data_IF_990844084796
#
_entry.id   IF_990844084796
#
_cell.length_a   1.000
_cell.length_b   1.000
_cell.length_c   1.000
_cell.angle_alpha   90.00
_cell.angle_beta   90.00
_cell.angle_gamma   90.00
#
_symmetry.space_group_name_H-M   'P 1'
#
loop_
_entity.id
_entity.type
_entity.pdbx_description
1 polymer ?
#
# COMPACT_ATOMS: atom_id res chain seq x y z
N UNK A 1 5.41 12.30 -20.04
CA UNK A 1 7.00 12.71 -20.13
C UNK A 1 7.97 12.90 -19.63
N UNK A 2 8.81 12.33 -19.71
CA UNK A 2 10.24 12.09 -19.00
C UNK A 2 11.05 13.60 -18.72
N UNK A 3 11.13 13.81 -18.22
CA UNK A 3 12.27 15.33 -18.42
C UNK A 3 13.80 14.55 -18.82
N UNK A 4 14.13 15.58 -19.17
CA UNK A 4 15.64 15.49 -19.52
C UNK A 4 16.66 14.89 -18.53
N UNK A 5 16.35 14.85 -17.01
CA UNK A 5 16.90 14.89 -16.13
C UNK A 5 16.34 14.07 -15.27
N UNK A 6 15.13 13.02 -15.46
CA UNK A 6 15.24 11.79 -15.03
C UNK A 6 15.80 10.70 -15.18
N UNK A 7 16.57 9.96 -14.43
CA UNK A 7 17.17 8.82 -14.67
C UNK A 7 16.60 7.93 -15.46
N UNK A 8 17.24 7.01 -16.19
CA UNK A 8 16.62 5.81 -16.71
C UNK A 8 16.40 4.86 -16.19
N UNK A 9 16.20 4.41 -15.12
CA UNK A 9 16.22 3.48 -13.95
C UNK A 9 14.99 3.94 -13.20
N UNK A 10 14.42 5.35 -13.43
CA UNK A 10 12.31 5.53 -12.79
C UNK A 10 11.78 4.85 -13.55
N UNK A 11 10.82 4.38 -12.92
CA UNK A 11 9.47 3.90 -13.64
C UNK A 11 8.38 4.62 -12.88
N UNK A 12 7.25 5.42 -13.07
CA UNK A 12 6.43 6.33 -12.50
C UNK A 12 5.43 5.72 -13.24
N UNK A 13 4.37 5.39 -12.21
CA UNK A 13 2.72 5.06 -12.47
C UNK A 13 2.03 6.36 -11.90
N UNK A 14 0.97 7.32 -12.78
CA UNK A 14 0.19 8.06 -12.16
C UNK A 14 -1.34 7.42 -11.99
N UNK A 15 -1.88 7.79 -11.32
CA UNK A 15 -3.20 7.85 -10.68
C UNK A 15 -3.98 7.02 -11.42
N UNK A 16 -4.36 7.42 -12.59
CA UNK A 16 -4.96 7.16 -13.86
C UNK A 16 -4.19 5.18 -14.50
N UNK A 17 -3.03 5.63 -13.98
CA UNK A 17 -2.66 4.06 -14.60
C UNK A 17 -3.05 3.05 -13.30
N UNK A 18 -2.91 3.09 -12.34
CA UNK A 18 -3.26 2.32 -11.08
C UNK A 18 -4.16 2.11 -11.40
N UNK A 19 -5.12 2.85 -11.06
CA UNK A 19 -6.59 3.33 -11.12
C UNK A 19 -7.36 2.07 -12.01
N UNK A 20 -6.77 2.24 -13.39
CA UNK A 20 -7.00 1.10 -14.60
C UNK A 20 -6.20 0.10 -14.73
N UNK A 21 -5.52 0.09 -14.22
CA UNK A 21 -4.32 -1.55 -13.82
C UNK A 21 -5.38 -2.87 -13.72
N UNK A 22 -5.55 -3.69 -15.34
CA UNK A 22 -6.22 -5.41 -14.50
C UNK A 22 -6.05 -5.80 -13.34
N UNK A 23 -6.65 -5.98 -12.87
CA UNK A 23 -6.22 -7.19 -11.65
C UNK A 23 -5.63 -6.88 -10.16
N UNK A 24 -5.32 -4.89 -9.98
CA UNK A 24 -4.92 -4.78 -8.79
C UNK A 24 -5.32 -4.81 -7.60
N UNK A 25 -6.66 -5.51 -7.61
CA UNK A 25 -7.54 -5.74 -6.42
C UNK A 25 -7.06 -5.11 -5.28
N UNK A 26 -7.31 -3.44 -5.85
CA UNK A 26 -7.12 -2.35 -4.54
C UNK A 26 -6.11 -2.65 -3.91
N UNK A 27 -4.92 -3.29 -4.20
CA UNK A 27 -3.42 -3.43 -4.29
C UNK A 27 -2.53 -2.43 -5.03
N UNK A 28 -2.23 -1.52 -4.48
CA UNK A 28 -0.64 -0.56 -5.31
C UNK A 28 0.17 -1.95 -5.66
N UNK A 29 0.35 -2.68 -4.52
CA UNK A 29 1.78 -3.48 -4.92
C UNK A 29 1.84 -4.10 -5.72
N UNK A 30 0.35 -4.87 -6.24
CA UNK A 30 0.08 -5.72 -7.49
C UNK A 30 0.50 -4.73 -8.61
N UNK A 31 -0.14 -3.63 -8.64
CA UNK A 31 0.70 -2.75 -9.57
C UNK A 31 1.35 -2.45 -9.71
N UNK A 32 2.57 -2.52 -8.81
CA UNK A 32 4.17 -2.18 -8.70
C UNK A 32 4.87 -3.35 -9.17
N UNK A 33 4.45 -4.38 -9.16
CA UNK A 33 4.91 -5.57 -9.58
C UNK A 33 5.19 -6.05 -11.28
N UNK A 34 4.34 -4.89 -11.73
CA UNK A 34 3.83 -5.12 -13.32
C UNK A 34 5.09 -4.47 -13.62
N UNK A 35 5.66 -3.50 -13.01
CA UNK A 35 6.54 -2.39 -13.54
C UNK A 35 7.91 -3.35 -14.21
N UNK A 36 8.87 -2.73 -15.45
CA UNK A 36 9.51 -3.56 -15.94
C UNK A 36 10.79 -3.56 -14.61
N UNK A 37 11.53 -4.97 -14.47
CA UNK A 37 12.42 -5.11 -14.16
C UNK A 37 12.04 -5.46 -12.70
N UNK A 38 11.16 -6.29 -12.41
CA UNK A 38 10.10 -6.32 -10.91
C UNK A 38 10.26 -8.09 -11.46
N UNK A 39 9.96 -8.98 -10.55
CA UNK A 39 9.68 -10.14 -10.64
C UNK A 39 8.07 -10.33 -9.31
N UNK A 40 7.86 -11.13 -9.25
CA UNK A 40 6.75 -11.33 -8.14
C UNK A 40 7.53 -12.46 -7.82
N UNK A 41 6.78 -12.77 -6.31
CA UNK A 41 7.58 -13.79 -5.19
C UNK A 41 6.78 -15.57 -6.18
N UNK A 42 7.71 -16.17 -5.52
CA UNK A 42 7.83 -17.39 -6.29
C UNK A 42 6.35 -18.19 -5.94
N UNK A 43 5.39 -18.84 -6.52
CA UNK A 43 4.23 -19.50 -5.57
C UNK A 43 3.03 -18.59 -5.63
N UNK A 44 3.11 -16.90 -6.08
CA UNK A 44 1.82 -16.00 -6.27
C UNK A 44 1.25 -15.76 -4.72
N UNK A 45 1.57 -16.18 -3.25
CA UNK A 45 0.96 -16.08 -2.43
C UNK A 45 1.25 -14.85 -1.55
N UNK A 46 2.45 -14.08 -2.13
CA UNK A 46 2.80 -12.86 -1.26
C UNK A 46 3.42 -11.95 -2.62
N UNK A 47 3.06 -10.25 -1.36
CA UNK A 47 3.61 -9.77 -2.10
C UNK A 47 4.71 -9.01 -2.28
N UNK A 48 5.86 -9.92 -2.13
CA UNK A 48 7.11 -9.58 -2.18
C UNK A 48 7.12 -8.40 -3.91
N UNK A 49 8.09 -7.46 -3.27
CA UNK A 49 9.28 -6.75 -4.23
C UNK A 49 10.21 -7.29 -4.83
N UNK A 50 10.65 -7.99 -5.71
CA UNK A 50 12.16 -8.15 -6.42
C UNK A 50 12.56 -7.94 -7.47
N UNK A 51 13.64 -6.68 -6.82
CA UNK A 51 14.32 -5.76 -8.40
C UNK A 51 15.49 -6.67 -8.73
N UNK A 52 15.20 -6.73 -9.35
CA UNK A 52 16.64 -7.43 -9.92
C UNK A 52 17.32 -8.39 -9.20
N UNK A 53 16.32 -9.36 -9.02
CA UNK A 53 16.92 -10.80 -7.97
C UNK A 53 17.71 -10.45 -6.69
N UNK A 54 17.19 -9.02 -6.17
CA UNK A 54 17.68 -8.72 -4.80
C UNK A 54 16.58 -9.37 -3.97
N UNK A 55 16.43 -10.00 -2.60
CA UNK A 55 16.18 -9.94 -1.86
C UNK A 55 14.75 -9.36 -1.46
N UNK A 56 13.61 -9.68 -1.07
CA UNK A 56 12.36 -8.23 -0.83
C UNK A 56 12.79 -7.59 0.35
N UNK A 57 13.46 -7.67 1.18
CA UNK A 57 13.95 -6.47 2.07
C UNK A 57 14.96 -6.18 2.09
N UNK A 58 15.36 -5.61 0.66
CA UNK A 58 16.73 -4.81 0.43
C UNK A 58 15.62 -3.54 -0.83
N UNK A 59 14.47 -3.24 -0.31
CA UNK A 59 13.94 -2.49 -1.39
C UNK A 59 13.40 -1.36 -0.16
N UNK A 60 13.62 -0.24 -0.20
CA UNK A 60 13.28 0.74 1.04
C UNK A 60 11.97 1.39 0.33
N UNK A 61 10.82 1.36 1.16
CA UNK A 61 9.66 2.54 0.93
C UNK A 61 9.35 3.19 1.77
N UNK A 62 8.64 4.18 1.16
CA UNK A 62 8.44 5.67 1.15
C UNK A 62 7.01 6.00 0.90
N UNK A 63 6.14 6.40 2.08
CA UNK A 63 5.13 7.28 2.34
C UNK A 63 4.74 8.73 2.26
N UNK A 64 4.75 9.80 1.10
CA UNK A 64 5.18 11.09 0.97
C UNK A 64 5.92 11.45 2.07
N UNK A 65 7.25 10.83 1.39
CA UNK A 65 8.58 10.87 1.44
C UNK A 65 9.54 10.82 2.74
N UNK A 66 8.50 10.18 3.73
CA UNK A 66 8.69 9.73 5.17
C UNK A 66 8.85 7.76 4.76
N UNK A 67 9.97 7.38 5.12
CA UNK A 67 10.40 5.52 5.12
C UNK A 67 9.46 5.24 6.29
N UNK A 68 8.58 3.98 5.51
CA UNK A 68 7.38 2.86 6.09
C UNK A 68 8.57 2.14 6.12
N UNK A 69 8.63 1.21 7.29
CA UNK A 69 9.27 -0.41 7.55
C UNK A 69 8.48 -1.17 6.86
N UNK A 70 7.19 -1.12 6.47
CA UNK A 70 6.35 -2.32 5.71
C UNK A 70 5.10 -1.68 5.11
N UNK A 71 5.02 -2.09 3.72
CA UNK A 71 4.00 -2.00 3.03
C UNK A 71 2.55 -3.10 2.65
N UNK A 72 2.71 -3.92 3.51
CA UNK A 72 2.00 -5.48 3.51
C UNK A 72 1.46 -5.91 4.72
N UNK A 73 0.52 -6.60 4.65
CA UNK A 73 -0.12 -7.01 6.01
C UNK A 73 0.37 -8.49 5.92
N UNK A 74 0.38 -8.74 7.14
CA UNK A 74 1.08 -10.38 7.47
C UNK A 74 2.82 -10.51 6.81
N UNK A 75 3.50 -9.40 7.31
CA UNK A 75 4.82 -9.89 6.83
C UNK A 75 5.50 -10.30 7.79
N UNK A 76 6.69 -11.18 7.24
CA UNK A 76 7.07 -11.84 8.45
C UNK A 76 8.94 -11.53 8.29
N UNK A 77 9.38 -11.71 9.40
CA UNK A 77 10.77 -11.26 9.02
C UNK A 77 11.82 -11.78 8.20
N UNK A 78 12.62 -11.14 7.45
CA UNK A 78 13.29 -11.17 6.87
C UNK A 78 12.47 -10.92 4.64
N UNK A 79 11.33 -10.26 5.19
CA UNK A 79 10.14 -10.45 3.84
C UNK A 79 9.51 -8.95 4.23
N UNK A 80 9.53 -8.39 2.75
CA UNK A 80 8.67 -7.18 2.43
C UNK A 80 6.95 -7.74 2.51
N UNK A 81 7.16 -8.89 1.78
CA UNK A 81 5.66 -9.10 1.57
C UNK A 81 4.87 -10.17 2.71
N UNK A 82 3.59 -10.00 2.64
CA UNK A 82 2.20 -10.55 2.86
C UNK A 82 1.49 -10.92 1.89
N UNK A 83 0.37 -11.27 1.90
CA UNK A 83 -0.31 -11.38 0.47
C UNK A 83 -1.48 -10.58 0.35
N UNK A 84 -1.38 -9.41 0.80
CA UNK A 84 -1.91 -8.14 0.95
C UNK A 84 -1.52 -7.38 1.01
N UNK A 85 -1.53 -5.52 0.17
CA UNK A 85 -1.09 -4.54 0.41
C UNK A 85 -1.40 -3.80 1.74
N UNK A 86 -1.29 -3.08 2.34
CA UNK A 86 -1.90 -1.88 3.08
C UNK A 86 -2.38 -0.78 2.77
N UNK A 87 -1.24 -0.50 1.46
CA UNK A 87 -1.49 1.14 0.88
C UNK A 87 -2.84 0.81 0.08
N UNK A 88 -3.86 2.01 0.46
CA UNK A 88 -5.73 1.94 -0.12
C UNK A 88 -5.00 2.65 -1.61
N UNK A 89 -5.66 1.94 -2.67
CA UNK A 89 -5.11 2.49 -3.95
C UNK A 89 -6.17 4.06 -4.33
N UNK A 90 -7.22 4.34 -3.69
CA UNK A 90 -7.61 5.52 -3.59
C UNK A 90 -7.13 6.85 -3.05
N UNK A 91 -5.90 6.77 -2.06
CA UNK A 91 -5.27 7.08 -1.82
C UNK A 91 -4.04 7.73 -2.43
N UNK A 92 -3.58 6.95 -3.62
CA UNK A 92 -2.49 6.96 -4.25
C UNK A 92 -2.40 8.21 -5.82
N UNK A 93 -1.71 9.16 -5.72
CA UNK A 93 -1.77 10.27 -7.02
C UNK A 93 -0.71 9.93 -7.90
N UNK A 94 0.70 9.08 -7.25
CA UNK A 94 1.51 8.86 -8.10
C UNK A 94 2.54 7.60 -7.43
N UNK A 95 3.30 6.52 -7.86
CA UNK A 95 4.03 5.63 -7.30
C UNK A 95 5.62 5.96 -8.24
N UNK A 96 6.34 5.78 -7.76
CA UNK A 96 7.65 5.92 -8.09
C UNK A 96 8.48 4.53 -8.27
N UNK A 97 8.97 4.13 -8.65
CA UNK A 97 10.12 3.07 -8.15
C UNK A 97 11.34 4.29 -9.38
N UNK A 98 12.30 3.83 -8.49
CA UNK A 98 13.86 3.83 -8.82
C UNK A 98 14.61 2.66 -8.56
N UNK A 99 15.56 1.76 -9.40
CA UNK A 99 16.16 0.68 -9.49
C UNK A 99 17.63 0.98 -9.49
N UNK A 100 17.96 2.06 -9.51
CA UNK A 100 19.59 2.50 -9.82
C UNK A 100 19.86 3.68 -9.87
N UNK A 101 20.67 4.56 -9.57
CA UNK A 101 21.27 5.77 -9.36
C UNK A 101 20.12 6.32 -8.04
N UNK A 102 20.00 6.52 -7.01
CA UNK A 102 19.18 6.53 -6.18
C UNK A 102 19.65 7.91 -5.42
N UNK A 103 18.69 8.85 -5.26
CA UNK A 103 19.39 10.49 -4.77
C UNK A 103 19.25 10.00 -3.10
N UNK A 104 20.57 11.41 -2.89
CA UNK A 104 21.18 11.17 -1.84
C UNK A 104 20.34 11.70 -0.68
N UNK A 105 18.60 11.70 -0.65
CA UNK A 105 17.79 11.54 0.43
C UNK A 105 17.68 10.35 0.80
N UNK A 106 17.42 9.54 0.16
CA UNK A 106 17.37 8.06 0.49
C UNK A 106 18.32 7.15 1.52
N UNK A 107 17.94 6.49 2.30
CA UNK A 107 18.57 5.72 3.06
C UNK A 107 18.96 4.72 2.62
N UNK A 108 20.01 4.01 2.57
CA UNK A 108 20.30 2.38 2.51
C UNK A 108 19.73 1.51 1.54
N UNK A 109 19.23 2.45 0.50
CA UNK A 109 18.98 1.53 -0.61
C UNK A 109 19.27 0.17 -1.36
N UNK A 110 19.28 -0.98 -1.32
CA UNK A 110 20.15 -1.88 -1.76
C UNK A 110 19.86 -2.13 -3.48
N UNK A 111 18.35 -2.39 -3.26
CA UNK A 111 17.49 -3.31 -4.84
C UNK A 111 17.09 -1.50 -5.30
N UNK A 112 16.34 -1.27 -4.76
CA UNK A 112 15.43 -0.26 -4.93
C UNK A 112 14.71 0.81 -3.90
N UNK A 113 14.21 2.05 -4.66
CA UNK A 113 13.45 2.60 -3.70
C UNK A 113 12.26 2.64 -4.26
N UNK A 114 10.74 2.44 -3.31
CA UNK A 114 9.38 2.88 -3.93
C UNK A 114 9.05 3.89 -3.45
N UNK A 115 8.24 4.90 -4.02
CA UNK A 115 7.66 6.07 -3.34
C UNK A 115 6.07 6.18 -3.47
N UNK A 116 5.52 5.86 -2.84
CA UNK A 116 3.66 6.46 -2.70
C UNK A 116 4.24 7.92 -2.55
N UNK A 117 3.43 8.61 -3.58
CA UNK A 117 2.79 9.79 -3.28
C UNK A 117 1.28 9.55 -3.22
N UNK A 118 0.72 9.97 -2.21
CA UNK A 118 -0.80 10.32 -1.54
C UNK A 118 -1.66 11.79 -1.80
N UNK A 119 -2.79 11.48 -2.71
CA UNK A 119 -3.43 12.84 -2.94
C UNK A 119 -3.87 13.73 -1.74
N UNK A 120 -3.99 14.88 -1.88
CA UNK A 120 -4.97 15.69 -1.16
C UNK A 120 -6.57 15.46 -0.87
N UNK A 121 -7.29 15.70 0.08
CA UNK A 121 -8.55 15.25 -0.02
C UNK A 121 -8.91 16.65 -0.75
N UNK A 122 -10.64 16.25 -1.09
CA UNK A 122 -10.89 17.30 -2.21
C UNK A 122 -11.14 18.21 -1.57
N UNK A 123 -10.84 19.73 -2.15
CA UNK A 123 -10.90 21.14 -1.13
C UNK A 123 -12.29 21.59 -0.99
N UNK A 124 -13.46 21.46 -2.05
CA UNK A 124 -14.50 21.59 -2.69
C UNK A 124 -15.94 21.28 -2.23
N UNK A 125 -15.74 19.94 -1.87
CA UNK A 125 -17.04 19.45 -1.50
C UNK A 125 -16.45 17.88 -0.79
N UNK A 126 -17.32 17.20 0.41
CA UNK A 126 -17.51 16.19 0.66
C UNK A 126 -17.84 15.04 0.30
N UNK A 127 -16.61 14.03 -0.49
CA UNK A 127 -17.15 13.37 -1.15
C UNK A 127 -16.47 11.79 -0.52
N UNK A 128 -17.31 10.65 -0.96
CA UNK A 128 -17.13 9.34 -0.31
C UNK A 128 -16.76 7.81 -1.46
N UNK A 129 -16.29 7.04 -1.13
CA UNK A 129 -16.25 6.43 -2.13
C UNK A 129 -16.46 4.64 -1.24
N UNK A 130 -17.15 3.72 -1.89
CA UNK A 130 -17.63 2.61 -1.53
C UNK A 130 -16.86 1.66 -2.35
N UNK A 131 -15.72 0.78 -2.05
CA UNK A 131 -15.63 -0.61 -2.72
C UNK A 131 -15.64 -1.36 -1.91
N UNK A 132 -15.98 -2.77 -3.11
CA UNK A 132 -16.59 -3.93 -2.87
C UNK A 132 -15.38 -4.96 -3.65
N UNK A 133 -14.13 -5.49 -3.06
CA UNK A 133 -13.73 -6.22 -4.28
C UNK A 133 -13.93 -7.73 -3.97
N UNK A 134 -12.80 -8.69 -4.50
CA UNK A 134 -12.85 -9.93 -4.24
C UNK A 134 -12.62 -10.18 -2.72
N UNK A 135 -11.44 -9.82 -2.16
CA UNK A 135 -10.85 -10.25 -0.59
C UNK A 135 -11.47 -9.24 0.37
N UNK A 136 -11.95 -7.88 -0.02
CA UNK A 136 -12.13 -6.78 1.14
C UNK A 136 -13.20 -5.80 0.54
N UNK A 137 -13.65 -4.99 1.60
CA UNK A 137 -14.30 -3.89 1.42
C UNK A 137 -13.48 -2.81 2.06
N UNK A 138 -13.62 -1.75 1.58
CA UNK A 138 -13.04 -0.36 1.71
C UNK A 138 -14.08 0.94 1.58
N UNK A 139 -14.05 2.00 2.30
CA UNK A 139 -15.23 3.37 2.78
C UNK A 139 -13.44 4.36 2.17
N UNK A 140 -13.80 4.96 1.53
CA UNK A 140 -12.99 6.57 1.78
C UNK A 140 -13.71 7.46 1.69
N UNK A 141 -13.48 8.34 2.84
CA UNK A 141 -14.19 9.96 2.51
C UNK A 141 -12.78 10.80 2.85
N UNK A 142 -13.37 12.16 1.94
CA UNK A 142 -12.36 13.34 1.66
C UNK A 142 -13.34 14.31 1.44
N UNK A 143 -12.48 15.73 2.12
CA UNK A 143 -13.46 16.69 2.00
C UNK A 143 -12.53 17.74 2.73
N UNK A 144 -13.27 19.56 3.00
CA UNK A 144 -12.74 20.19 3.30
C UNK A 144 -12.73 20.02 4.51
N UNK A 145 -12.39 20.38 5.41
CA UNK A 145 -12.03 20.55 6.98
C UNK A 145 -13.46 21.29 7.83
N UNK A 146 -12.93 22.69 6.89
CA UNK A 146 -14.49 23.33 7.05
C UNK A 146 -15.01 23.79 5.91
N UNK A 147 -16.54 24.39 5.85
CA UNK A 147 -17.09 25.28 4.71
C UNK A 147 -16.85 26.17 4.48
N UNK A 148 -16.07 27.18 5.29
CA UNK A 148 -15.32 28.69 5.01
C UNK A 148 -14.98 28.71 3.20
N UNK A 149 -15.08 29.61 2.98
CA UNK A 149 -14.53 30.16 1.20
C UNK A 149 -13.21 29.89 1.21
N UNK A 150 -12.60 30.19 2.25
CA UNK A 150 -11.13 30.23 2.39
C UNK A 150 -10.49 28.86 3.22
N UNK A 151 -11.19 28.01 3.17
CA UNK A 151 -10.52 27.11 3.88
C UNK A 151 -9.40 26.10 3.17
N UNK A 152 -8.37 25.87 3.98
CA UNK A 152 -6.92 25.27 3.77
C UNK A 152 -6.81 24.28 3.91
N UNK A 153 -7.67 23.54 4.69
CA UNK A 153 -7.39 22.34 5.41
C UNK A 153 -8.49 21.32 4.84
N UNK A 154 -7.75 20.60 4.55
CA UNK A 154 -8.39 19.03 3.62
C UNK A 154 -7.82 17.86 4.19
N UNK A 155 -8.76 17.05 4.30
CA UNK A 155 -8.48 15.37 4.87
C UNK A 155 -8.72 14.70 3.48
N UNK A 156 -8.85 13.25 4.21
CA UNK A 156 -9.10 12.09 3.49
C UNK A 156 -8.66 10.85 4.42
N UNK A 157 -9.89 10.28 4.56
CA UNK A 157 -9.76 8.77 5.37
C UNK A 157 -10.62 7.17 4.46
N UNK A 158 -9.69 6.56 5.26
CA UNK A 158 -10.31 4.93 4.74
C UNK A 158 -10.34 3.94 5.60
N UNK A 159 -10.99 3.49 5.85
CA UNK A 159 -11.00 2.11 6.86
C UNK A 159 -11.08 0.93 5.10
N UNK A 160 -10.66 -0.31 5.41
CA UNK A 160 -10.69 -1.42 5.04
C UNK A 160 -10.94 -2.32 5.94
N UNK A 161 -11.87 -3.29 5.77
CA UNK A 161 -12.00 -4.85 6.34
C UNK A 161 -12.04 -6.04 5.17
N UNK A 162 -10.76 -6.71 5.31
CA UNK A 162 -11.04 -8.30 4.49
C UNK A 162 -11.68 -8.83 5.02
N UNK A 163 -12.43 -10.09 4.18
CA UNK A 163 -13.24 -11.39 4.53
C UNK A 163 -12.25 -12.50 3.83
N UNK A 164 -10.97 -12.39 3.44
CA UNK A 164 -10.42 -13.38 3.20
C UNK A 164 -10.37 -14.86 3.75
N UNK A 165 -10.91 -15.14 4.77
CA UNK A 165 -10.63 -16.11 5.93
C UNK A 165 -12.31 -17.05 5.74
N UNK A 166 -13.31 -16.10 5.30
CA UNK A 166 -14.75 -16.77 4.60
C UNK A 166 -13.97 -17.30 3.10
N UNK A 167 -13.70 -16.57 2.01
CA UNK A 167 -13.10 -16.80 0.78
C UNK A 167 -12.12 -18.38 1.29
N UNK A 168 -11.44 -18.27 1.45
CA UNK A 168 -10.58 -19.58 2.55
C UNK A 168 -10.84 -20.56 2.74
N UNK A 169 -11.91 -20.53 3.80
CA UNK A 169 -12.75 -21.14 4.11
C UNK A 169 -13.68 -21.91 3.20
N UNK A 170 -14.07 -21.59 1.64
CA UNK A 170 -14.91 -22.16 0.80
C UNK A 170 -14.47 -22.78 -0.44
N UNK A 171 -13.10 -22.36 -0.03
CA UNK A 171 -12.07 -23.11 -0.84
C UNK A 171 -11.53 -24.39 -0.46
N UNK A 172 -11.61 -24.22 0.86
CA UNK A 172 -10.97 -25.78 1.69
C UNK A 172 -9.95 -25.30 1.79
N UNK A 173 -8.79 -24.27 2.12
CA UNK A 173 -7.64 -23.63 2.51
C UNK A 173 -7.57 -24.23 4.35
N UNK A 174 -6.41 -24.53 5.08
CA UNK A 174 -6.73 -24.61 6.43
C UNK A 174 -6.05 -22.86 7.31
N UNK A 175 -5.90 -21.92 6.52
CA UNK A 175 -5.50 -20.64 6.98
C UNK A 175 -6.31 -19.75 6.84
N UNK A 176 -6.19 -18.56 7.82
CA UNK A 176 -7.87 -17.97 8.07
C UNK A 176 -7.18 -16.08 8.03
N UNK A 177 -7.07 -16.00 7.15
CA UNK A 177 -6.08 -14.50 7.50
C UNK A 177 -7.39 -13.22 6.91
N UNK A 178 -7.37 -12.67 8.21
CA UNK A 178 -8.36 -11.23 8.58
C UNK A 178 -7.37 -9.89 9.15
N UNK A 179 -7.70 -8.84 8.33
CA UNK A 179 -7.37 -7.55 9.06
C UNK A 179 -8.48 -6.52 8.71
N UNK A 180 -8.32 -5.36 9.25
CA UNK A 180 -8.46 -4.09 9.09
C UNK A 180 -7.27 -3.11 9.02
N UNK A 181 -7.55 -2.21 7.97
CA UNK A 181 -6.61 -1.05 7.74
C UNK A 181 -7.25 0.26 8.06
N UNK A 182 -6.50 1.35 8.14
CA UNK A 182 -6.56 2.78 7.95
C UNK A 182 -5.81 3.53 7.74
N UNK A 183 -6.03 4.38 6.98
CA UNK A 183 -5.72 5.08 6.33
C UNK A 183 -5.88 6.55 6.26
N UNK A 184 -5.16 7.68 6.46
CA UNK A 184 -5.68 9.01 6.62
C UNK A 184 -4.85 10.22 7.06
N UNK A 185 -5.11 11.12 6.22
CA UNK A 185 -4.23 12.57 5.69
C UNK A 185 -5.25 13.42 6.23
N UNK A 186 -4.38 14.32 6.53
CA UNK A 186 -4.63 15.93 6.48
C UNK A 186 -3.75 16.68 6.40
N UNK A 187 -3.98 17.39 5.10
CA UNK A 187 -3.77 18.68 4.63
C UNK A 187 -3.56 19.75 4.73
N UNK A 188 -3.08 21.07 5.41
CA UNK A 188 -2.89 22.56 5.92
C UNK A 188 -1.99 22.99 5.06
N UNK A 189 -2.28 23.97 3.87
CA UNK A 189 -2.02 24.80 3.30
C UNK A 189 -1.65 26.13 4.07
N UNK A 190 -0.66 26.38 4.55
CA UNK A 190 -0.01 27.81 5.18
C UNK A 190 -0.24 29.00 4.29
N UNK A 191 0.69 28.72 3.54
CA UNK A 191 0.60 29.49 2.46
C UNK A 191 0.97 29.29 0.75
N UNK A 192 0.95 30.17 -0.09
CA UNK A 192 1.72 29.08 -1.59
C UNK A 192 2.73 28.29 -1.37
N UNK A 193 3.75 28.14 -0.59
CA UNK A 193 4.84 27.51 -1.00
C UNK A 193 4.97 26.66 0.46
N UNK A 194 4.53 26.53 1.62
CA UNK A 194 4.26 26.07 2.57
C UNK A 194 3.14 25.45 3.03
N UNK A 195 3.04 23.71 3.53
CA UNK A 195 2.07 22.93 4.03
C UNK A 195 2.24 22.31 4.85
N UNK A 196 1.10 21.47 6.12
CA UNK A 196 1.51 20.82 7.04
C UNK A 196 1.02 19.29 6.74
N UNK A 197 1.41 18.17 6.84
CA UNK A 197 0.61 17.08 6.48
C UNK A 197 0.67 16.44 7.68
N UNK A 198 -0.45 15.97 7.84
CA UNK A 198 -0.51 14.57 9.29
C UNK A 198 -0.96 13.52 8.26
N UNK A 199 -0.29 12.28 8.60
CA UNK A 199 -0.50 11.05 7.77
C UNK A 199 -0.47 10.23 8.75
N UNK A 200 -1.28 9.32 8.83
CA UNK A 200 -1.34 7.94 9.67
C UNK A 200 -1.90 6.94 9.07
N UNK A 201 -1.14 5.77 9.00
CA UNK A 201 -1.55 4.15 8.59
C UNK A 201 -1.13 3.37 10.04
N UNK A 202 -2.38 2.45 9.47
CA UNK A 202 -2.68 1.08 11.08
C UNK A 202 -3.19 0.23 10.03
N UNK A 203 -2.52 -0.75 11.16
CA UNK A 203 -3.37 -2.10 10.78
C UNK A 203 -3.34 -2.92 11.69
N UNK A 204 -4.59 -3.71 11.60
CA UNK A 204 -4.70 -5.16 12.86
C UNK A 204 -4.61 -6.59 12.17
N UNK A 205 -3.79 -6.88 12.08
CA UNK A 205 -3.99 -8.49 11.59
C UNK A 205 -3.95 -9.52 12.37
N UNK A 206 -5.02 -10.29 11.70
CA UNK A 206 -5.44 -11.75 12.53
C UNK A 206 -5.01 -13.08 11.67
N UNK A 207 -4.18 -13.82 12.34
CA UNK A 207 -3.97 -15.01 11.21
C UNK A 207 -3.97 -16.32 11.99
N UNK A 208 -4.90 -16.83 11.46
CA UNK A 208 -5.09 -18.11 12.32
C UNK A 208 -5.00 -19.34 11.46
N UNK A 209 -4.46 -20.77 12.03
CA UNK A 209 -4.27 -21.94 11.01
C UNK A 209 -5.31 -22.48 11.58
N UNK A 210 -6.35 -23.42 10.95
CA UNK A 210 -7.15 -24.67 11.16
C UNK A 210 -6.50 -25.67 10.94
N UNK A 211 -6.08 -26.49 11.81
CA UNK A 211 -5.56 -27.98 11.55
C UNK A 211 -7.06 -28.90 11.55
N UNK A 212 -6.69 -29.79 10.03
CA UNK A 212 -7.56 -30.55 9.54
C UNK A 212 -7.93 -31.48 11.15
N UNK A 213 -9.23 -31.85 10.85
CA UNK A 213 -10.02 -32.79 11.94
C UNK A 213 -8.71 -34.19 12.19
N UNK A 214 -7.63 -34.71 11.42
CA UNK A 214 -6.87 -35.49 11.05
C UNK A 214 -5.61 -35.52 11.41
N UNK A 215 -5.26 -33.85 11.89
CA UNK A 215 -3.72 -34.02 12.10
C UNK A 215 -3.51 -33.12 13.79
N UNK A 216 -2.78 -34.18 14.25
CA UNK A 216 -2.25 -34.01 15.77
C UNK A 216 -1.21 -33.28 15.87
N UNK A 217 -1.10 -32.00 14.54
CA UNK A 217 0.05 -31.05 15.44
C UNK A 217 -0.81 -29.48 15.50
N UNK A 218 -0.82 -29.47 17.16
CA UNK A 218 -0.70 -28.02 17.79
C UNK A 218 0.33 -27.24 17.61
N UNK A 219 0.26 -26.37 16.25
CA UNK A 219 1.11 -25.30 15.77
C UNK A 219 0.72 -24.42 16.39
N UNK A 220 1.47 -23.56 17.57
CA UNK A 220 1.11 -22.47 18.14
C UNK A 220 2.24 -21.51 16.98
N UNK A 221 1.55 -20.68 16.93
CA UNK A 221 2.15 -19.21 16.09
C UNK A 221 2.39 -18.34 17.01
N UNK A 222 3.56 -18.60 16.85
CA UNK A 222 4.00 -17.34 17.60
C UNK A 222 3.46 -15.82 16.78
N UNK A 223 2.64 -15.00 17.60
CA UNK A 223 2.77 -13.40 17.12
C UNK A 223 3.38 -12.65 18.42
N UNK A 224 4.38 -12.36 17.59
CA UNK A 224 5.16 -11.12 18.53
C UNK A 224 4.74 -9.82 17.25
#
# INVERSE_FOLDING_TARGET
KKSKETPLSVNTFSRVEIESYPGADNDVTKVVQSMPGLSPSVGGFRNDIIIRGGAPNETVYYLDEIEIPNINHFSTQGSAGGPQGMINISFIDEVTLSTSAFGVEYDNPLSGVLQFNQKNGNPKELSGNFRFGASDSAITIEGPLSKEENNKTTFIFSARKSYLQFLFKLIGLPIRPDYWDFQGKINHKIDDYNSINIIGLGAIDDFSVEAPDDFDFTQQSFLE
#
